data_IF_222591762973
#
_entry.id   IF_222591762973
#
_cell.length_a   1.000
_cell.length_b   1.000
_cell.length_c   1.000
_cell.angle_alpha   90.00
_cell.angle_beta   90.00
_cell.angle_gamma   90.00
#
_symmetry.space_group_name_H-M   'P 1'
#
loop_
_entity.id
_entity.type
_entity.pdbx_description
1 polymer ?
#
# COMPACT_ATOMS: atom_id res chain seq x y z
N UNK A 1 -44.81 45.05 -7.82
CA UNK A 1 -45.79 44.05 -8.31
C UNK A 1 -45.26 43.75 -10.05
N UNK A 2 -44.63 42.64 -10.49
CA UNK A 2 -44.72 41.31 -10.97
C UNK A 2 -44.26 41.67 -12.19
N UNK A 3 -43.59 42.00 -13.22
CA UNK A 3 -42.68 40.48 -13.43
C UNK A 3 -42.79 40.67 -15.27
N UNK A 4 -41.71 40.78 -16.05
CA UNK A 4 -41.42 41.23 -17.06
C UNK A 4 -42.30 39.66 -18.20
N UNK A 5 -43.28 39.99 -19.47
CA UNK A 5 -43.47 38.91 -19.79
C UNK A 5 -42.47 39.06 -21.03
N UNK A 6 -41.60 37.47 -20.97
CA UNK A 6 -40.70 36.64 -21.84
C UNK A 6 -41.34 36.28 -22.67
N UNK A 7 -41.44 36.48 -23.91
CA UNK A 7 -42.32 35.63 -25.14
C UNK A 7 -42.14 34.51 -25.29
N UNK A 8 -42.78 33.32 -25.06
CA UNK A 8 -43.15 32.40 -25.31
C UNK A 8 -42.56 31.51 -26.88
N UNK A 9 -41.95 32.38 -27.40
CA UNK A 9 -41.43 32.11 -29.19
C UNK A 9 -39.93 31.45 -29.28
N UNK A 10 -38.81 31.34 -27.68
CA UNK A 10 -37.69 31.30 -27.73
C UNK A 10 -37.91 29.32 -27.22
N UNK A 11 -38.69 28.85 -27.43
CA UNK A 11 -38.90 27.62 -26.97
C UNK A 11 -39.34 26.04 -27.88
N UNK A 12 -39.43 26.97 -29.08
CA UNK A 12 -40.25 25.62 -30.21
C UNK A 12 -38.81 25.03 -31.31
N UNK A 13 -37.43 26.38 -31.58
CA UNK A 13 -36.44 25.92 -31.90
C UNK A 13 -35.41 24.69 -31.53
N UNK A 14 -35.24 25.17 -30.51
CA UNK A 14 -34.81 24.01 -29.36
C UNK A 14 -34.49 22.85 -29.53
N UNK A 15 -36.39 22.32 -29.00
CA UNK A 15 -36.47 21.26 -28.71
C UNK A 15 -36.31 20.39 -29.62
N UNK A 16 -36.85 20.49 -31.39
CA UNK A 16 -36.83 19.72 -32.36
C UNK A 16 -36.09 19.30 -32.66
N UNK A 17 -34.49 20.45 -32.40
CA UNK A 17 -33.27 19.96 -33.28
C UNK A 17 -32.47 18.51 -32.07
N UNK A 18 -33.04 18.83 -30.90
CA UNK A 18 -32.50 18.15 -30.15
C UNK A 18 -32.89 16.74 -30.22
N UNK A 19 -34.09 16.92 -30.11
CA UNK A 19 -35.14 15.75 -30.34
C UNK A 19 -34.49 14.54 -31.35
N UNK A 20 -34.24 15.45 -32.38
CA UNK A 20 -33.56 14.45 -33.68
C UNK A 20 -32.55 14.21 -33.66
N UNK A 21 -31.24 14.60 -32.70
CA UNK A 21 -30.32 14.82 -32.04
C UNK A 21 -30.57 13.12 -31.64
N UNK A 22 -30.96 13.38 -30.47
CA UNK A 22 -31.79 12.09 -29.22
C UNK A 22 -32.47 11.10 -30.28
N UNK A 23 -33.24 11.10 -30.62
CA UNK A 23 -33.54 10.06 -31.74
C UNK A 23 -32.78 9.29 -32.83
N UNK A 24 -31.79 10.24 -33.29
CA UNK A 24 -30.69 9.79 -34.19
C UNK A 24 -29.59 8.93 -33.52
N UNK A 25 -29.26 8.99 -32.23
CA UNK A 25 -28.35 8.32 -30.85
C UNK A 25 -28.92 7.35 -30.52
N UNK A 26 -30.30 7.40 -30.13
CA UNK A 26 -30.88 6.31 -29.63
C UNK A 26 -31.16 4.68 -31.10
N UNK A 27 -31.13 5.28 -32.20
CA UNK A 27 -31.70 4.05 -33.32
C UNK A 27 -30.24 3.39 -33.88
N UNK A 28 -29.30 3.39 -32.72
CA UNK A 28 -28.01 3.15 -33.24
C UNK A 28 -26.98 1.61 -32.25
N UNK A 29 -27.71 0.95 -31.62
CA UNK A 29 -27.25 -0.38 -31.72
C UNK A 29 -25.97 -0.23 -30.87
N UNK A 30 -25.50 0.46 -29.98
CA UNK A 30 -23.91 1.11 -29.27
C UNK A 30 -24.52 1.12 -27.63
N UNK A 31 -25.68 -0.34 -26.96
CA UNK A 31 -25.15 -0.88 -26.12
C UNK A 31 -23.87 -0.88 -25.41
N UNK A 32 -22.79 -1.01 -25.82
CA UNK A 32 -21.33 -1.52 -25.33
C UNK A 32 -20.70 -0.05 -25.30
N UNK A 33 -20.66 1.05 -26.04
CA UNK A 33 -20.52 2.48 -25.57
C UNK A 33 -20.38 3.35 -24.55
N UNK A 34 -21.80 2.79 -23.87
CA UNK A 34 -22.38 3.76 -22.54
C UNK A 34 -21.91 2.89 -21.47
N UNK A 35 -21.30 1.71 -21.35
CA UNK A 35 -20.43 0.82 -19.91
C UNK A 35 -19.27 1.37 -20.03
N UNK A 36 -18.35 1.93 -21.47
CA UNK A 36 -17.01 2.80 -20.95
C UNK A 36 -16.66 4.03 -20.15
N UNK A 37 -17.68 5.08 -20.04
CA UNK A 37 -17.74 6.28 -19.12
C UNK A 37 -18.15 5.95 -18.02
N UNK A 38 -18.57 4.61 -17.29
CA UNK A 38 -19.35 4.64 -16.26
C UNK A 38 -17.70 3.57 -15.47
N UNK A 39 -17.34 2.90 -16.24
CA UNK A 39 -15.51 2.21 -15.64
C UNK A 39 -15.02 3.06 -15.39
N UNK A 40 -14.58 4.54 -16.75
CA UNK A 40 -13.88 4.77 -16.33
C UNK A 40 -13.85 6.20 -15.14
N UNK A 41 -15.03 6.90 -14.67
CA UNK A 41 -15.95 7.07 -13.71
C UNK A 41 -15.83 6.54 -12.11
N UNK A 42 -15.57 5.48 -12.20
CA UNK A 42 -15.04 4.22 -11.48
C UNK A 42 -13.77 4.20 -11.10
N UNK A 43 -12.88 4.05 -12.29
CA UNK A 43 -11.45 3.99 -12.12
C UNK A 43 -10.56 5.47 -11.48
N UNK A 44 -10.74 6.78 -11.80
CA UNK A 44 -10.40 8.02 -11.53
C UNK A 44 -11.04 7.64 -9.74
N UNK A 45 -12.31 7.34 -9.35
CA UNK A 45 -11.83 7.67 -7.77
C UNK A 45 -11.27 6.94 -7.11
N UNK A 46 -10.12 6.09 -7.26
CA UNK A 46 -9.27 5.01 -6.72
C UNK A 46 -7.75 5.24 -7.03
N UNK A 47 -7.46 6.26 -7.21
CA UNK A 47 -5.87 6.76 -6.76
C UNK A 47 -5.98 8.13 -6.25
N UNK A 48 -6.42 8.57 -4.99
CA UNK A 48 -6.09 9.77 -4.13
C UNK A 48 -5.82 9.51 -2.41
N UNK A 49 -5.84 8.65 -2.31
CA UNK A 49 -5.23 7.97 -0.71
C UNK A 49 -3.74 8.66 -0.15
N UNK A 50 -4.03 9.83 0.31
CA UNK A 50 -2.53 10.31 0.93
C UNK A 50 -1.85 9.32 1.91
N UNK A 51 -1.14 9.18 1.24
CA UNK A 51 -0.26 8.82 2.48
C UNK A 51 0.64 9.53 3.94
N UNK A 52 0.33 9.67 4.96
CA UNK A 52 0.78 10.53 5.95
C UNK A 52 1.91 10.00 6.68
N UNK A 53 3.26 10.85 6.84
CA UNK A 53 4.30 10.37 7.57
C UNK A 53 4.10 10.08 8.78
N UNK A 54 3.63 8.91 9.41
CA UNK A 54 3.70 8.59 10.59
C UNK A 54 5.36 8.75 10.99
N UNK A 55 6.03 9.29 11.60
CA UNK A 55 7.20 8.96 11.83
C UNK A 55 6.94 7.72 13.01
N UNK A 56 7.81 7.02 12.58
CA UNK A 56 7.87 5.84 13.56
C UNK A 56 8.86 6.03 14.67
N UNK A 57 8.61 6.28 15.28
CA UNK A 57 9.11 6.03 17.00
C UNK A 57 9.52 4.53 16.18
N UNK A 58 11.37 4.43 15.89
CA UNK A 58 11.78 2.89 16.11
C UNK A 58 11.58 2.53 17.20
N UNK A 59 11.40 2.23 17.70
CA UNK A 59 10.94 1.14 18.46
C UNK A 59 11.96 0.03 17.95
N UNK A 60 13.45 0.11 17.71
CA UNK A 60 14.39 -0.87 17.32
C UNK A 60 14.10 -2.30 17.42
N UNK A 61 13.23 -2.80 17.09
CA UNK A 61 12.88 -4.20 17.56
C UNK A 61 13.59 -4.98 18.69
N UNK A 62 13.00 -4.90 20.14
CA UNK A 62 13.42 -5.05 21.54
C UNK A 62 14.39 -5.83 21.41
N UNK A 63 15.90 -5.17 21.26
CA UNK A 63 17.06 -6.22 21.09
C UNK A 63 17.39 -6.95 22.07
N UNK A 64 17.49 -8.13 21.65
CA UNK A 64 17.33 -9.22 22.77
C UNK A 64 18.84 -9.90 22.68
N UNK A 65 19.08 -10.06 24.21
CA UNK A 65 20.71 -10.20 23.96
C UNK A 65 20.50 -12.12 25.21
N UNK A 66 21.85 -12.72 25.18
CA UNK A 66 21.79 -13.73 26.28
C UNK A 66 23.39 -14.11 26.31
N UNK A 67 23.65 -14.44 27.64
CA UNK A 67 25.03 -15.16 28.03
C UNK A 67 25.22 -16.41 28.07
N UNK A 68 26.17 -16.86 27.42
CA UNK A 68 26.73 -18.28 26.95
C UNK A 68 28.12 -18.40 27.71
N UNK A 69 28.10 -19.08 29.37
CA UNK A 69 29.24 -19.39 30.09
C UNK A 69 29.98 -20.78 29.57
N UNK A 70 31.11 -20.94 30.20
CA UNK A 70 32.00 -21.95 30.39
C UNK A 70 32.49 -22.25 28.64
N UNK A 71 32.57 -21.98 28.09
CA UNK A 71 32.97 -22.02 26.61
C UNK A 71 35.14 -21.94 27.06
N UNK A 72 35.74 -23.03 26.10
CA UNK A 72 36.31 -23.46 26.66
C UNK A 72 37.03 -22.39 25.99
N UNK A 73 38.89 -21.74 26.63
CA UNK A 73 39.59 -20.87 26.11
C UNK A 73 40.19 -21.73 24.39
N UNK A 74 40.77 -20.96 24.02
CA UNK A 74 41.03 -21.42 22.40
C UNK A 74 40.05 -21.91 21.67
N UNK A 75 39.28 -22.70 21.72
CA UNK A 75 38.37 -23.40 21.09
C UNK A 75 37.51 -22.25 20.12
N UNK A 76 37.19 -22.71 18.85
CA UNK A 76 36.00 -22.19 18.04
C UNK A 76 34.77 -22.87 17.97
N UNK A 77 33.87 -21.86 18.54
CA UNK A 77 32.48 -22.55 18.25
C UNK A 77 31.44 -21.72 17.00
N UNK A 78 30.87 -22.55 16.51
CA UNK A 78 29.95 -22.13 15.54
C UNK A 78 28.09 -21.94 16.57
N UNK A 79 27.38 -20.49 15.95
CA UNK A 79 26.50 -20.45 16.27
C UNK A 79 25.60 -19.78 15.35
N UNK A 80 24.03 -20.06 15.70
CA UNK A 80 23.44 -19.50 14.81
C UNK A 80 21.85 -18.84 15.46
N UNK A 81 21.26 -17.80 15.10
CA UNK A 81 19.59 -17.48 15.67
C UNK A 81 18.66 -18.31 14.76
N UNK A 82 17.85 -18.17 15.40
CA UNK A 82 16.47 -18.95 14.90
C UNK A 82 15.42 -18.06 15.90
N UNK A 83 14.91 -17.97 15.00
CA UNK A 83 13.36 -16.57 15.42
C UNK A 83 12.49 -17.48 15.03
N UNK A 84 11.49 -17.97 16.20
CA UNK A 84 10.07 -18.90 15.96
C UNK A 84 9.14 -17.75 16.16
N UNK A 85 8.15 -17.57 15.53
CA UNK A 85 6.86 -17.68 15.61
C UNK A 85 5.52 -17.73 16.90
N UNK A 86 4.33 -17.12 16.94
CA UNK A 86 3.82 -17.93 17.82
C UNK A 86 2.90 -19.35 16.85
N UNK A 87 2.94 -19.21 15.77
CA UNK A 87 2.57 -20.06 14.80
C UNK A 87 3.37 -21.41 14.53
N UNK A 88 4.88 -21.26 15.27
CA UNK A 88 5.84 -22.15 15.28
C UNK A 88 6.73 -22.26 13.74
N UNK A 89 6.38 -20.80 13.40
CA UNK A 89 7.41 -20.88 12.39
C UNK A 89 8.57 -20.37 12.16
N UNK A 90 9.37 -20.72 11.89
CA UNK A 90 11.12 -20.15 11.55
C UNK A 90 11.84 -19.49 10.63
N UNK A 91 12.40 -18.61 11.43
CA UNK A 91 13.06 -18.40 10.68
C UNK A 91 14.86 -17.99 11.03
N UNK A 92 15.88 -18.45 10.15
CA UNK A 92 17.42 -18.89 10.71
C UNK A 92 18.22 -17.72 10.09
N UNK A 93 19.16 -17.31 11.03
CA UNK A 93 20.55 -16.77 10.34
C UNK A 93 21.43 -17.71 9.75
N UNK A 94 21.85 -16.88 9.00
CA UNK A 94 24.29 -17.31 8.90
C UNK A 94 24.55 -17.87 10.09
N UNK A 95 25.33 -19.25 10.11
CA UNK A 95 26.02 -19.50 10.96
C UNK A 95 27.46 -18.57 10.67
N UNK A 96 27.56 -18.12 11.65
CA UNK A 96 28.64 -17.38 12.85
C UNK A 96 29.44 -18.13 13.43
N UNK A 97 31.05 -17.74 13.28
CA UNK A 97 32.26 -18.72 14.49
C UNK A 97 32.66 -17.46 14.77
N UNK A 98 33.11 -17.80 16.18
CA UNK A 98 34.04 -17.32 17.11
C UNK A 98 34.91 -17.89 17.97
N UNK A 99 35.91 -17.84 17.58
CA UNK A 99 37.35 -18.25 18.69
C UNK A 99 36.91 -17.49 19.82
N UNK A 100 37.33 -18.49 21.07
CA UNK A 100 37.46 -18.11 22.33
C UNK A 100 38.09 -17.43 22.98
N UNK A 101 39.22 -16.52 23.32
CA UNK A 101 40.55 -15.95 23.85
C UNK A 101 40.58 -16.62 24.81
N UNK A 102 41.77 -17.23 24.85
CA UNK A 102 42.60 -17.68 26.10
C UNK A 102 43.41 -16.04 26.80
N UNK A 103 42.85 -15.77 27.85
CA UNK A 103 43.58 -14.50 28.74
C UNK A 103 44.72 -15.16 29.11
N UNK A 104 46.06 -14.31 28.71
CA UNK A 104 46.81 -14.36 29.31
C UNK A 104 47.05 -13.75 30.57
N UNK A 105 47.30 -14.49 31.87
CA UNK A 105 47.65 -13.93 33.27
C UNK A 105 48.53 -12.36 32.76
N UNK A 106 47.78 -11.29 33.38
CA UNK A 106 48.35 -10.35 33.51
C UNK A 106 49.52 -10.54 34.22
N UNK A 107 50.79 -10.25 34.14
CA UNK A 107 51.65 -10.38 35.19
C UNK A 107 51.95 -8.52 35.79
N UNK A 108 51.90 -9.32 36.79
CA UNK A 108 51.84 -7.90 38.23
C UNK A 108 53.58 -7.90 37.93
#
# INVERSE_FOLDING_TARGET
>A
HQVDTIPAVVLAAGGLLLGALLAGLVRRRDLTLALIPMVMFLAMASCGGGGGGGGENDNLADAQSTMVSGLIPGVTYYWKMIAVDSHDAETQSAVRTILVQQLSPIDH
#
